data_IF_220418548938
#
_entry.id   IF_220418548938
#
_cell.length_a   1.000
_cell.length_b   1.000
_cell.length_c   1.000
_cell.angle_alpha   90.00
_cell.angle_beta   90.00
_cell.angle_gamma   90.00
#
_symmetry.space_group_name_H-M   'P 1'
#
loop_
_entity.id
_entity.type
_entity.pdbx_description
1 polymer ?
#
# COMPACT_ATOMS: atom_id res chain seq x y z
N UNK A 1 -0.13 10.62 -12.05
CA UNK A 1 -1.33 11.44 -11.54
C UNK A 1 -0.58 13.13 -11.87
N UNK A 2 0.01 13.93 -11.67
CA UNK A 2 0.19 15.03 -11.52
C UNK A 2 0.03 15.22 -12.95
N UNK A 3 1.17 14.47 -13.68
CA UNK A 3 1.49 15.15 -15.27
C UNK A 3 -0.44 14.70 -15.77
N UNK A 4 -1.15 13.84 -15.77
CA UNK A 4 -2.18 13.35 -15.76
C UNK A 4 -3.50 14.72 -15.67
N UNK A 5 -3.24 14.90 -14.92
CA UNK A 5 -3.86 16.00 -14.23
C UNK A 5 -3.34 17.39 -14.91
N UNK A 6 -2.23 17.82 -15.67
CA UNK A 6 -1.83 18.79 -15.91
C UNK A 6 -2.73 19.04 -17.29
N UNK A 7 -2.93 17.74 -18.05
CA UNK A 7 -3.33 17.62 -19.24
C UNK A 7 -5.18 17.90 -19.65
N UNK A 8 -5.49 17.04 -18.76
CA UNK A 8 -7.25 16.78 -18.03
C UNK A 8 -7.83 17.78 -17.64
N UNK A 9 -7.00 19.34 -17.26
CA UNK A 9 -7.60 19.83 -15.92
C UNK A 9 -7.63 19.60 -14.28
N UNK A 10 -8.47 19.99 -13.82
CA UNK A 10 -8.76 19.64 -12.21
C UNK A 10 -10.50 19.35 -12.25
N UNK A 11 -11.12 19.64 -12.29
CA UNK A 11 -12.65 19.97 -12.54
C UNK A 11 -13.39 19.04 -13.01
N UNK A 12 -12.43 17.47 -13.86
CA UNK A 12 -13.36 16.29 -13.86
C UNK A 12 -12.79 15.62 -13.01
N UNK A 13 -13.48 15.76 -11.85
CA UNK A 13 -13.06 14.63 -10.59
C UNK A 13 -13.50 12.76 -11.06
N UNK A 14 -14.26 12.31 -11.50
CA UNK A 14 -14.45 11.19 -11.87
C UNK A 14 -13.25 10.63 -12.50
N UNK A 15 -12.75 11.55 -13.90
CA UNK A 15 -11.81 10.93 -14.38
C UNK A 15 -10.08 10.96 -13.94
N UNK A 16 -10.37 11.61 -12.63
CA UNK A 16 -9.11 11.95 -11.47
C UNK A 16 -9.22 10.50 -10.91
N UNK A 17 -10.40 9.96 -10.62
CA UNK A 17 -10.66 8.87 -9.72
C UNK A 17 -10.37 7.43 -10.25
N UNK A 18 -10.60 7.79 -11.61
CA UNK A 18 -10.64 6.74 -12.37
C UNK A 18 -9.10 6.60 -12.55
N UNK A 19 -8.44 7.51 -13.52
CA UNK A 19 -7.23 7.53 -13.13
C UNK A 19 -6.19 6.93 -11.87
N UNK A 20 -6.71 7.50 -11.16
CA UNK A 20 -6.14 7.00 -9.49
C UNK A 20 -6.54 5.53 -9.42
N UNK A 21 -7.45 5.19 -9.51
CA UNK A 21 -7.95 4.15 -9.26
C UNK A 21 -7.11 2.81 -10.18
N UNK A 22 -7.03 2.82 -11.22
CA UNK A 22 -6.12 1.96 -12.65
C UNK A 22 -4.80 1.91 -11.93
N UNK A 23 -4.09 3.27 -11.37
CA UNK A 23 -2.87 3.14 -10.77
C UNK A 23 -2.87 2.27 -9.26
N UNK A 24 -3.46 2.49 -9.03
CA UNK A 24 -3.58 1.59 -7.46
C UNK A 24 -3.65 0.67 -7.49
N UNK A 25 -5.09 -0.01 -8.50
CA UNK A 25 -5.06 -1.66 -9.04
C UNK A 25 -3.60 -1.84 -9.35
N UNK A 26 -3.23 -1.47 -10.61
CA UNK A 26 -1.90 -2.03 -11.30
C UNK A 26 -0.91 -2.03 -10.23
N UNK A 27 -0.87 -0.67 -9.38
CA UNK A 27 0.86 -0.87 -8.70
C UNK A 27 0.76 -1.10 -6.98
N UNK A 28 -0.72 -1.16 -6.89
CA UNK A 28 -1.34 -2.02 -5.64
C UNK A 28 -1.11 -3.65 -5.54
N UNK A 29 -1.66 -3.80 -6.65
CA UNK A 29 -1.54 -5.15 -6.74
C UNK A 29 -0.01 -5.68 -6.75
N UNK A 30 0.83 -5.45 -7.50
CA UNK A 30 2.53 -5.93 -7.89
C UNK A 30 3.38 -5.32 -6.24
N UNK A 31 2.48 -4.13 -5.38
CA UNK A 31 3.28 -3.83 -4.23
C UNK A 31 3.05 -5.00 -3.09
N UNK A 32 1.50 -5.58 -3.06
CA UNK A 32 1.00 -6.42 -2.55
C UNK A 32 2.00 -8.05 -3.03
N UNK A 33 1.96 -8.09 -3.88
CA UNK A 33 2.67 -9.70 -4.27
C UNK A 33 4.52 -9.41 -3.90
N UNK A 34 4.66 -8.14 -4.32
CA UNK A 34 6.10 -8.03 -3.70
C UNK A 34 6.10 -8.62 -2.15
N UNK A 35 5.24 -7.51 -1.44
CA UNK A 35 5.38 -7.61 -0.01
C UNK A 35 5.32 -9.43 0.54
N UNK A 36 4.53 -9.80 -0.31
CA UNK A 36 4.33 -11.33 0.49
C UNK A 36 5.56 -11.96 -0.39
N UNK A 37 6.60 -11.88 -1.40
CA UNK A 37 7.61 -12.67 -1.30
C UNK A 37 8.57 -11.99 -0.13
N UNK A 38 8.43 -11.08 0.08
CA UNK A 38 9.58 -10.47 1.36
C UNK A 38 9.23 -11.31 2.35
N UNK A 39 7.81 -11.31 2.52
CA UNK A 39 7.64 -11.55 4.16
C UNK A 39 7.71 -12.99 4.38
N UNK A 40 7.37 -13.95 3.28
CA UNK A 40 8.26 -15.62 2.91
C UNK A 40 9.47 -15.49 2.87
N UNK A 41 10.22 -14.63 2.31
CA UNK A 41 11.88 -14.59 2.82
C UNK A 41 12.38 -14.29 3.87
N UNK A 42 11.70 -13.22 4.59
CA UNK A 42 12.26 -13.14 6.01
C UNK A 42 11.81 -14.44 6.69
N UNK A 43 10.58 -15.09 6.81
CA UNK A 43 9.90 -16.29 7.45
C UNK A 43 10.99 -17.31 7.48
N UNK A 44 11.32 -17.58 6.36
CA UNK A 44 12.44 -18.41 6.07
C UNK A 44 13.69 -18.31 6.38
N UNK A 45 14.59 -16.84 5.95
CA UNK A 45 15.87 -16.25 6.91
C UNK A 45 15.67 -16.75 8.60
N UNK A 46 14.75 -16.39 8.92
CA UNK A 46 14.16 -17.17 10.41
C UNK A 46 14.15 -18.27 11.04
N UNK A 47 13.70 -19.13 10.05
CA UNK A 47 13.67 -20.35 9.95
C UNK A 47 12.00 -20.50 10.29
N UNK A 48 11.38 -19.72 10.77
CA UNK A 48 9.78 -19.92 11.10
C UNK A 48 9.00 -20.40 9.78
N UNK A 49 8.14 -21.28 10.17
CA UNK A 49 7.32 -22.55 9.84
C UNK A 49 5.43 -21.28 9.61
N UNK A 50 5.33 -20.76 8.66
CA UNK A 50 4.22 -20.12 8.69
C UNK A 50 3.61 -20.23 7.31
N UNK A 51 2.12 -19.76 7.37
CA UNK A 51 1.49 -20.62 5.47
C UNK A 51 2.21 -19.46 5.07
N UNK A 52 1.85 -19.39 3.56
CA UNK A 52 2.40 -18.69 2.25
C UNK A 52 1.94 -17.00 3.02
N UNK A 53 2.58 -16.13 2.63
CA UNK A 53 2.22 -14.46 2.64
C UNK A 53 0.52 -15.13 1.49
N UNK A 54 -0.04 -13.21 2.11
CA UNK A 54 -1.10 -13.81 0.99
C UNK A 54 -1.47 -11.66 0.99
N UNK A 55 -1.56 -11.33 -0.02
CA UNK A 55 -1.81 -10.02 -0.53
C UNK A 55 -2.62 -9.61 0.70
N UNK A 56 -2.71 -8.21 0.95
CA UNK A 56 -3.81 -7.42 1.12
C UNK A 56 -4.64 -6.56 0.17
N UNK A 57 -6.06 -6.18 0.74
CA UNK A 57 -6.98 -5.94 -0.19
C UNK A 57 -6.57 -4.34 -0.55
N UNK A 58 -6.89 -4.49 -2.07
CA UNK A 58 -6.52 -2.99 -2.75
C UNK A 58 -7.79 -2.01 -2.32
N UNK A 59 -7.04 -0.77 -1.76
CA UNK A 59 -8.40 0.22 -1.87
C UNK A 59 -9.55 0.17 -2.59
N UNK A 60 -10.45 0.27 -2.15
CA UNK A 60 -11.68 0.33 -2.95
C UNK A 60 -11.83 1.68 -4.04
N UNK A 61 -12.83 1.67 -4.77
CA UNK A 61 -13.26 3.31 -5.72
C UNK A 61 -13.83 4.66 -4.29
N UNK A 62 -14.32 4.13 -3.48
CA UNK A 62 -15.09 4.91 -2.67
C UNK A 62 -13.39 5.64 -1.40
N UNK A 63 -12.16 4.72 -1.24
CA UNK A 63 -11.26 5.11 -0.59
C UNK A 63 -10.85 6.13 -1.49
N UNK A 64 -10.12 5.63 -2.64
CA UNK A 64 -9.54 5.97 -4.02
C UNK A 64 -10.37 8.08 -3.75
N UNK A 65 -11.46 7.38 -4.37
CA UNK A 65 -12.14 8.85 -4.49
C UNK A 65 -12.24 9.82 -3.17
N UNK A 66 -12.24 8.89 -2.19
CA UNK A 66 -12.34 10.13 -0.51
C UNK A 66 -10.61 10.71 -0.47
N UNK A 67 -9.45 10.12 -0.78
CA UNK A 67 -8.73 10.30 -0.91
C UNK A 67 -7.91 11.66 -2.38
N UNK A 68 -8.54 11.32 -3.28
CA UNK A 68 -8.34 12.07 -4.15
C UNK A 68 -9.67 13.24 -4.00
N UNK A 69 -10.27 13.47 -3.33
CA UNK A 69 -11.36 14.72 -3.67
C UNK A 69 -11.03 15.61 -1.75
N UNK A 70 -10.70 14.70 -1.11
CA UNK A 70 -10.25 15.18 0.45
C UNK A 70 -8.54 16.02 -0.31
N UNK A 71 -8.02 15.58 -1.04
CA UNK A 71 -6.19 16.24 -1.70
C UNK A 71 -6.54 17.64 -2.06
N UNK A 72 -7.99 17.38 -3.21
CA UNK A 72 -8.58 18.68 -4.01
C UNK A 72 -8.97 19.92 -2.58
N UNK A 73 -9.62 19.28 -1.82
CA UNK A 73 -9.86 20.65 -0.59
C UNK A 73 -8.75 21.08 -0.02
N UNK A 74 -7.55 20.24 -0.03
CA UNK A 74 -6.47 20.98 0.92
C UNK A 74 -5.35 21.26 0.02
N UNK A 75 -5.57 20.68 -1.10
CA UNK A 75 -4.56 21.51 -1.96
C UNK A 75 -5.58 21.82 -3.94
N UNK A 76 -6.12 22.79 -3.80
CA UNK A 76 -6.80 23.04 -4.84
C UNK A 76 -6.15 23.31 -6.16
N UNK A 77 -5.12 23.54 -6.28
CA UNK A 77 -4.04 23.39 -7.49
C UNK A 77 -3.70 21.88 -7.79
N UNK A 78 -3.75 20.83 -7.07
CA UNK A 78 -3.90 19.69 -7.83
C UNK A 78 -2.41 18.81 -7.16
N UNK A 79 -1.59 20.07 -6.34
CA UNK A 79 0.06 20.03 -5.92
C UNK A 79 0.49 18.13 -5.47
N UNK A 80 -0.78 18.06 -4.49
CA UNK A 80 -0.36 17.05 -3.71
C UNK A 80 -1.05 15.58 -4.38
N UNK A 81 -2.02 15.56 -5.56
CA UNK A 81 -2.85 14.60 -5.66
C UNK A 81 -1.79 13.40 -6.30
N UNK A 82 -0.30 13.57 -6.75
CA UNK A 82 0.31 12.35 -7.00
C UNK A 82 1.00 11.60 -5.78
N UNK A 83 1.00 12.38 -4.96
CA UNK A 83 1.48 11.89 -3.35
C UNK A 83 0.52 11.08 -2.74
N UNK A 84 -0.47 11.28 -2.98
CA UNK A 84 -1.87 11.22 -1.62
C UNK A 84 -2.03 9.72 -2.66
N UNK A 85 -2.19 9.52 -4.16
CA UNK A 85 -2.25 8.03 -5.05
C UNK A 85 -0.91 7.14 -4.74
N UNK A 86 -0.12 7.83 -4.79
CA UNK A 86 1.32 6.96 -4.84
C UNK A 86 1.06 6.49 -3.00
N UNK A 87 0.51 7.03 -1.73
CA UNK A 87 0.63 6.57 -0.55
C UNK A 87 -0.41 5.24 -0.67
N UNK A 88 -1.57 5.61 -1.27
CA UNK A 88 -2.31 4.04 -1.15
C UNK A 88 -2.03 3.12 -1.74
N UNK A 89 -0.75 3.16 -3.40
CA UNK A 89 -0.25 1.98 -3.88
C UNK A 89 0.88 1.37 -2.74
N UNK A 90 1.89 2.72 -1.92
CA UNK A 90 2.37 1.70 -0.99
C UNK A 90 1.57 1.40 0.55
N UNK A 91 0.66 1.47 0.45
CA UNK A 91 -0.18 1.10 1.37
C UNK A 91 -0.68 -0.25 1.29
N UNK A 92 -0.72 -0.61 0.60
CA UNK A 92 -1.07 -2.30 0.21
C UNK A 92 0.26 -2.94 0.61
N UNK A 93 0.89 -2.83 -0.11
CA UNK A 93 2.17 -3.38 0.84
C UNK A 93 2.17 -3.50 2.11
N UNK A 94 2.58 -2.17 2.58
CA UNK A 94 2.88 -2.60 4.60
C UNK A 94 1.60 -2.94 5.13
N UNK A 95 0.31 -2.89 4.36
CA UNK A 95 -0.57 -4.02 4.75
C UNK A 95 -0.40 -5.16 4.55
N UNK A 96 0.16 -5.36 3.68
CA UNK A 96 0.43 -6.82 3.31
C UNK A 96 1.21 -7.69 4.48
N UNK A 97 2.35 -6.54 4.30
CA UNK A 97 3.35 -7.44 5.90
C UNK A 97 2.69 -7.18 7.05
N UNK A 98 1.72 -6.12 7.30
CA UNK A 98 0.91 -6.51 8.63
C UNK A 98 0.02 -7.11 8.98
N UNK A 99 -0.83 -7.57 7.84
CA UNK A 99 -1.78 -8.84 7.51
C UNK A 99 -1.45 -10.01 7.98
N UNK A 100 -0.43 -10.66 7.15
CA UNK A 100 0.56 -11.71 7.62
C UNK A 100 1.28 -11.93 8.79
N UNK A 101 2.25 -10.84 9.34
CA UNK A 101 2.65 -10.94 10.24
C UNK A 101 1.49 -11.00 11.91
N UNK A 102 0.33 -10.22 12.22
CA UNK A 102 -0.74 -10.60 12.76
C UNK A 102 -1.10 -11.69 12.55
N UNK A 103 -0.98 -12.33 11.49
CA UNK A 103 -2.18 -13.41 11.41
C UNK A 103 -1.09 -14.81 12.39
N UNK A 104 0.34 -14.88 12.12
CA UNK A 104 1.70 -16.06 12.18
C UNK A 104 1.92 -15.27 13.47
N UNK A 105 1.65 -14.46 14.22
CA UNK A 105 1.99 -13.92 15.59
C UNK A 105 3.88 -13.64 15.44
N UNK A 106 4.25 -12.82 14.39
CA UNK A 106 5.20 -12.67 13.64
C UNK A 106 6.28 -12.39 14.74
N UNK A 107 6.84 -12.66 15.72
CA UNK A 107 7.96 -12.15 16.29
C UNK A 107 9.10 -12.07 15.77
N UNK A 108 9.20 -13.05 14.65
CA UNK A 108 10.62 -12.88 13.74
C UNK A 108 10.59 -11.57 12.99
N UNK A 109 9.47 -11.30 12.65
CA UNK A 109 9.24 -9.90 11.89
C UNK A 109 9.26 -8.78 12.62
N UNK A 110 9.70 -8.84 14.01
CA UNK A 110 9.07 -7.68 14.99
C UNK A 110 10.82 -7.30 15.50
N UNK A 111 11.62 -6.34 15.27
CA UNK A 111 12.46 -6.17 16.01
C UNK A 111 12.60 -4.65 17.11
N UNK A 112 12.38 -5.38 18.08
CA UNK A 112 12.06 -4.28 19.39
C UNK A 112 13.92 -3.89 19.39
N UNK A 113 13.42 -2.47 20.02
CA UNK A 113 15.10 -1.98 20.14
C UNK A 113 15.65 -2.06 21.35
N UNK A 114 16.89 -3.10 21.31
CA UNK A 114 17.39 -4.26 22.06
C UNK A 114 17.02 -5.43 22.68
N UNK A 115 16.01 -6.10 22.21
CA UNK A 115 15.63 -7.40 22.53
C UNK A 115 16.33 -8.48 21.54
N UNK A 116 17.46 -9.06 21.95
CA UNK A 116 17.19 -10.55 21.06
C UNK A 116 15.93 -12.03 21.45
N UNK A 117 15.92 -12.03 20.13
CA UNK A 117 14.87 -12.73 19.92
C UNK A 117 15.67 -14.39 20.58
N UNK A 118 14.23 -15.26 21.06
CA UNK A 118 14.74 -16.15 21.83
C UNK A 118 14.94 -17.30 20.74
N UNK A 119 15.95 -17.86 21.01
CA UNK A 119 16.25 -19.03 19.95
C UNK A 119 15.42 -20.10 20.61
N UNK A 120 14.46 -20.92 18.99
CA UNK A 120 13.61 -21.89 19.23
C UNK A 120 14.45 -23.32 19.64
#
# INVERSE_FOLDING_TARGET
MLAFAGRNGLNDRKKLIDYGMALVQKYGEGSGELACEMYDAIARLQGARVPAAKPADIPDYGEVAKSVNGVLVQSPEGKLLGDSVSRLVKQVGADTMLKNARRDHAGFAWIPSGARVPSV
#
